data_IF_192170208902
#
_entry.id   IF_192170208902
#
_cell.length_a   1.000
_cell.length_b   1.000
_cell.length_c   1.000
_cell.angle_alpha   90.00
_cell.angle_beta   90.00
_cell.angle_gamma   90.00
#
_symmetry.space_group_name_H-M   'P 1'
#
loop_
_entity.id
_entity.type
_entity.pdbx_description
1 polymer ?
#
# COMPACT_ATOMS: atom_id res chain seq x y z
N UNK A 1 -21.46 -3.43 17.92
CA UNK A 1 -21.19 -2.22 17.15
C UNK A 1 -19.96 -2.62 16.00
N UNK A 2 -20.20 -2.21 14.55
CA UNK A 2 -19.59 -1.74 13.68
C UNK A 2 -19.72 -0.89 13.34
N UNK A 3 -17.89 -0.34 13.06
CA UNK A 3 -17.35 0.86 12.89
C UNK A 3 -16.64 0.59 11.81
N UNK A 4 -16.66 1.49 10.73
CA UNK A 4 -16.14 1.72 9.52
C UNK A 4 -14.99 2.13 9.29
N UNK A 5 -13.68 2.43 8.76
CA UNK A 5 -13.10 3.05 8.67
C UNK A 5 -12.46 3.08 7.22
N UNK A 6 -12.19 4.54 6.52
CA UNK A 6 -11.44 4.50 4.96
C UNK A 6 -11.88 5.91 4.80
N UNK A 7 -11.05 6.01 2.84
CA UNK A 7 -11.19 7.54 2.53
C UNK A 7 -11.43 7.38 1.10
N UNK A 8 -12.80 7.61 0.83
CA UNK A 8 -13.23 7.06 -0.41
C UNK A 8 -12.39 8.00 -1.86
N UNK A 9 -11.64 8.70 -0.88
CA UNK A 9 -10.81 9.47 -1.87
C UNK A 9 -9.65 9.07 -2.31
N UNK A 10 -9.22 7.64 -2.03
CA UNK A 10 -7.88 6.68 -2.10
C UNK A 10 -8.83 6.12 -3.44
N UNK A 11 -7.87 4.86 -3.56
CA UNK A 11 -8.40 3.68 -4.64
C UNK A 11 -9.59 2.88 -4.25
N UNK A 12 -10.85 2.73 -4.84
CA UNK A 12 -11.81 1.79 -5.10
C UNK A 12 -11.09 0.83 -5.02
N UNK A 13 -12.36 -0.50 -4.75
CA UNK A 13 -12.02 -2.03 -4.80
C UNK A 13 -11.52 -2.20 -6.30
N UNK A 14 -10.68 -3.54 -6.61
CA UNK A 14 -9.80 -3.82 -7.24
C UNK A 14 -11.23 -4.95 -8.18
N UNK A 15 -11.17 -4.55 -9.46
CA UNK A 15 -12.47 -5.12 -10.13
C UNK A 15 -13.77 -5.54 -9.52
N UNK A 16 -14.27 -4.46 -8.55
CA UNK A 16 -15.51 -4.06 -8.20
C UNK A 16 -15.98 -2.38 -8.08
N UNK A 17 -17.37 -1.95 -7.44
CA UNK A 17 -17.67 -1.11 -7.48
C UNK A 17 -17.70 -0.40 -5.67
N UNK A 18 -17.46 0.54 -5.29
CA UNK A 18 -17.31 0.58 -3.88
C UNK A 18 -18.81 0.39 -2.95
N UNK A 19 -18.77 0.57 -1.98
CA UNK A 19 -19.94 -0.02 -1.35
C UNK A 19 -20.86 1.29 -1.33
N UNK A 20 -20.82 2.48 -1.79
CA UNK A 20 -21.44 3.36 -1.69
C UNK A 20 -22.34 3.88 -3.09
N UNK A 21 -21.50 2.94 -4.17
CA UNK A 21 -21.89 3.27 -5.51
C UNK A 21 -22.81 2.88 -6.09
N UNK A 22 -24.15 3.51 -6.06
CA UNK A 22 -25.50 3.35 -6.26
C UNK A 22 -25.98 2.35 -7.73
N UNK A 23 -25.02 1.74 -8.17
CA UNK A 23 -25.15 0.79 -8.77
C UNK A 23 -24.63 -0.39 -9.26
N UNK A 24 -24.95 -1.42 -8.13
CA UNK A 24 -23.47 -2.47 -7.87
C UNK A 24 -23.79 -3.52 -8.84
N UNK A 25 -22.29 -4.42 -9.11
CA UNK A 25 -22.45 -4.98 -9.87
C UNK A 25 -22.90 -6.69 -9.67
N UNK A 26 -23.43 -7.12 -8.72
CA UNK A 26 -23.61 -8.25 -8.41
C UNK A 26 -24.88 -7.84 -7.07
N UNK A 27 -25.85 -9.14 -6.82
CA UNK A 27 -26.51 -9.65 -5.43
C UNK A 27 -26.16 -8.87 -4.32
N UNK A 28 -24.86 -9.50 -4.26
CA UNK A 28 -24.36 -9.61 -3.19
C UNK A 28 -23.49 -8.28 -3.07
N UNK A 29 -23.15 -7.33 -4.16
CA UNK A 29 -23.12 -5.78 -3.66
C UNK A 29 -24.31 -5.14 -3.74
N UNK A 30 -25.30 -5.72 -4.24
CA UNK A 30 -26.59 -5.04 -3.84
C UNK A 30 -27.01 -5.30 -2.82
N UNK A 31 -26.83 -6.01 -1.68
CA UNK A 31 -27.01 -6.42 0.00
C UNK A 31 -25.97 -5.29 0.80
N UNK A 32 -24.47 -5.36 0.14
CA UNK A 32 -23.50 -4.39 0.48
C UNK A 32 -24.16 -2.69 0.65
N UNK A 33 -24.32 -2.36 -0.82
CA UNK A 33 -24.90 -1.27 -0.81
C UNK A 33 -25.82 -1.01 0.42
N UNK A 34 -27.21 -1.78 0.12
CA UNK A 34 -28.14 -1.44 0.96
C UNK A 34 -27.58 -1.02 2.69
N UNK A 35 -26.58 -2.08 3.48
CA UNK A 35 -26.19 -2.50 4.45
C UNK A 35 -25.48 -1.21 4.77
N UNK A 36 -24.27 -0.39 3.66
CA UNK A 36 -23.64 0.54 3.68
C UNK A 36 -24.35 1.70 4.20
N UNK A 37 -25.57 1.86 3.95
CA UNK A 37 -26.21 2.64 3.58
C UNK A 37 -27.40 2.35 5.04
N UNK A 38 -27.50 1.70 5.60
CA UNK A 38 -27.71 1.78 7.36
C UNK A 38 -26.73 2.22 7.93
N UNK A 39 -25.68 2.76 8.13
CA UNK A 39 -24.83 3.75 8.53
C UNK A 39 -25.53 5.26 8.45
N UNK A 40 -25.92 5.29 10.01
CA UNK A 40 -26.52 7.16 9.99
C UNK A 40 -25.22 7.90 10.67
N UNK A 41 -24.46 7.67 11.39
CA UNK A 41 -23.46 8.89 11.67
C UNK A 41 -22.21 8.47 10.58
N UNK A 42 -21.25 9.44 11.09
CA UNK A 42 -20.13 9.63 10.19
C UNK A 42 -18.95 10.78 11.14
N UNK A 43 -17.92 10.43 11.47
CA UNK A 43 -17.00 11.09 11.99
C UNK A 43 -16.04 10.99 10.84
N UNK A 44 -15.82 12.58 10.83
CA UNK A 44 -14.43 13.24 9.68
C UNK A 44 -13.74 13.82 10.20
N UNK A 45 -12.29 12.80 10.28
CA UNK A 45 -11.29 13.28 10.77
C UNK A 45 -10.57 14.29 9.81
N UNK A 46 -10.35 15.67 9.73
CA UNK A 46 -9.78 16.82 9.43
C UNK A 46 -8.75 17.22 9.52
N UNK A 47 -7.65 16.64 10.58
CA UNK A 47 -6.27 16.63 10.66
C UNK A 47 -5.40 15.95 10.21
N UNK A 48 -4.88 16.30 8.73
CA UNK A 48 -3.46 15.37 8.44
C UNK A 48 -2.33 15.14 9.00
N UNK A 49 -2.29 14.03 9.95
CA UNK A 49 -1.02 13.83 10.51
C UNK A 49 0.39 13.43 9.91
N UNK A 50 -0.21 13.09 8.31
CA UNK A 50 1.27 12.88 7.50
C UNK A 50 2.00 13.85 7.10
N UNK A 51 1.70 14.70 6.53
CA UNK A 51 1.53 16.50 6.09
C UNK A 51 1.68 17.48 7.09
N UNK A 52 2.40 17.20 8.17
CA UNK A 52 2.24 18.22 9.48
C UNK A 52 3.28 19.51 9.05
N UNK A 53 2.96 20.66 9.79
CA UNK A 53 3.29 21.73 9.80
C UNK A 53 2.29 23.23 9.05
N UNK A 54 3.06 24.62 9.59
CA UNK A 54 2.44 25.47 8.72
C UNK A 54 2.90 26.56 7.99
N UNK A 55 4.39 26.01 7.48
CA UNK A 55 5.15 26.62 6.24
C UNK A 55 4.15 26.65 4.69
N UNK A 56 4.73 27.69 4.11
CA UNK A 56 4.10 27.68 2.86
C UNK A 56 4.24 26.49 1.84
N UNK A 57 5.29 25.60 1.96
CA UNK A 57 5.60 24.60 1.11
C UNK A 57 4.67 23.35 1.68
N UNK A 58 4.47 23.45 2.88
CA UNK A 58 3.37 22.16 3.37
C UNK A 58 1.99 22.44 3.43
N UNK A 59 1.95 23.93 3.26
CA UNK A 59 0.13 24.59 2.85
C UNK A 59 0.20 23.94 1.80
N UNK A 60 0.70 24.70 0.73
CA UNK A 60 0.79 24.34 -0.64
C UNK A 60 0.90 22.80 -0.95
N UNK A 61 1.83 22.43 -0.41
CA UNK A 61 1.42 20.75 -0.20
C UNK A 61 0.42 19.84 0.02
N UNK A 62 -0.65 20.31 1.00
CA UNK A 62 -1.77 19.94 1.17
C UNK A 62 -2.65 20.34 0.39
N UNK A 63 -2.69 21.46 -0.25
CA UNK A 63 -3.64 21.86 -1.13
C UNK A 63 -3.16 21.13 -2.27
N UNK A 64 -2.31 21.13 -2.74
CA UNK A 64 -1.96 20.12 -4.22
C UNK A 64 -2.68 18.76 -3.74
N UNK A 65 -2.60 18.09 -2.64
CA UNK A 65 -2.86 17.05 -1.98
C UNK A 65 -4.73 16.90 -2.24
N UNK A 66 -5.12 17.80 -1.88
CA UNK A 66 -6.45 17.87 -1.64
C UNK A 66 -7.32 18.46 -2.94
N UNK A 67 -6.61 19.25 -3.55
CA UNK A 67 -7.20 19.15 -4.88
C UNK A 67 -6.43 17.67 -6.27
N UNK A 68 -5.63 16.89 -6.06
CA UNK A 68 -5.11 16.11 -6.21
C UNK A 68 -6.92 14.34 -6.38
N UNK A 69 -7.10 14.48 -5.07
CA UNK A 69 -7.85 13.77 -4.13
C UNK A 69 -9.28 13.93 -5.02
N UNK A 70 -9.86 15.22 -5.10
CA UNK A 70 -10.81 15.71 -5.50
C UNK A 70 -11.12 15.70 -7.22
N UNK A 71 -9.81 15.68 -7.99
CA UNK A 71 -9.89 15.95 -9.57
C UNK A 71 -9.91 17.35 -10.17
N UNK A 72 -9.56 18.13 -9.06
CA UNK A 72 -9.48 19.51 -8.86
C UNK A 72 -8.10 20.27 -9.54
N UNK A 73 -7.20 19.52 -9.58
CA UNK A 73 -5.60 19.64 -10.53
C UNK A 73 -5.87 20.99 -11.24
N UNK A 74 -5.08 21.97 -11.41
CA UNK A 74 -4.59 22.96 -11.94
C UNK A 74 -3.00 22.91 -12.80
N UNK A 75 -2.86 23.45 -13.99
CA UNK A 75 -1.89 24.28 -14.59
C UNK A 75 -0.48 24.06 -13.77
N UNK A 76 -1.04 25.17 -12.71
CA UNK A 76 0.38 25.51 -11.46
C UNK A 76 0.61 23.77 -10.66
N UNK A 77 -0.44 23.33 -10.59
CA UNK A 77 -0.31 22.24 -9.65
C UNK A 77 0.61 20.91 -10.54
N UNK A 78 0.44 20.68 -11.73
CA UNK A 78 0.87 20.75 -12.94
C UNK A 78 2.50 21.00 -13.07
N UNK A 79 2.28 22.28 -13.15
CA UNK A 79 4.19 22.72 -13.02
C UNK A 79 4.47 22.52 -11.50
N UNK A 80 4.25 22.64 -10.70
CA UNK A 80 4.46 21.90 -9.62
C UNK A 80 5.16 20.55 -9.20
N UNK A 81 4.63 19.74 -10.08
CA UNK A 81 4.51 18.33 -9.75
C UNK A 81 6.62 18.38 -11.02
N UNK A 82 6.01 19.18 -11.81
CA UNK A 82 7.66 18.96 -12.68
C UNK A 82 8.38 19.22 -12.13
N UNK A 83 8.57 20.65 -11.26
CA UNK A 83 9.56 20.55 -10.46
C UNK A 83 10.46 18.95 -9.51
N UNK A 84 9.43 18.39 -9.48
CA UNK A 84 10.40 16.88 -9.07
C UNK A 84 10.27 16.24 -9.61
N UNK A 85 10.89 16.36 -10.80
CA UNK A 85 11.12 15.09 -12.12
C UNK A 85 12.68 15.11 -12.21
N UNK A 86 12.92 14.00 -12.56
CA UNK A 86 14.70 13.44 -12.08
C UNK A 86 14.79 15.17 -12.72
N UNK A 87 15.00 15.41 -13.73
CA UNK A 87 15.72 16.24 -14.79
C UNK A 87 15.91 17.46 -13.88
N UNK A 88 15.13 17.70 -13.15
CA UNK A 88 14.90 18.70 -12.38
C UNK A 88 15.72 19.29 -11.04
N UNK A 89 16.07 17.61 -10.05
CA UNK A 89 16.63 17.69 -8.83
C UNK A 89 17.91 17.91 -9.25
N UNK A 90 18.48 18.46 -8.48
CA UNK A 90 19.61 18.57 -8.02
C UNK A 90 21.03 17.69 -7.52
N UNK A 91 20.13 17.02 -6.24
CA UNK A 91 20.70 15.84 -5.61
C UNK A 91 19.60 14.93 -5.57
N UNK A 92 19.30 14.39 -6.96
CA UNK A 92 19.18 12.53 -7.34
C UNK A 92 19.29 11.86 -6.79
N UNK A 93 20.44 11.95 -6.40
CA UNK A 93 21.48 10.50 -5.76
C UNK A 93 20.90 10.32 -4.48
N UNK A 94 20.36 11.35 -3.52
CA UNK A 94 19.31 11.04 -2.34
C UNK A 94 18.40 10.36 -2.15
N UNK A 95 17.59 9.72 -3.62
CA UNK A 95 16.54 9.35 -4.54
C UNK A 95 16.86 7.30 -5.02
N UNK A 96 18.30 7.17 -4.75
CA UNK A 96 18.48 6.18 -5.22
C UNK A 96 18.08 4.54 -4.38
N UNK A 97 17.78 5.07 -3.02
CA UNK A 97 17.27 4.18 -1.58
C UNK A 97 15.86 4.63 -1.73
N UNK A 98 15.71 4.93 -2.47
CA UNK A 98 13.79 5.61 -2.36
C UNK A 98 12.67 4.91 -2.98
N UNK A 99 11.92 3.98 -2.22
CA UNK A 99 10.61 3.50 -2.93
C UNK A 99 10.04 3.54 -3.90
N UNK A 100 10.04 3.00 -5.31
CA UNK A 100 9.49 2.79 -6.30
C UNK A 100 8.30 2.80 -6.25
N UNK A 101 7.05 3.79 -6.74
CA UNK A 101 5.80 3.43 -6.71
C UNK A 101 5.71 3.26 -7.84
N UNK A 102 4.97 2.20 -8.66
CA UNK A 102 4.27 2.31 -10.14
C UNK A 102 2.96 1.69 -10.12
N UNK A 103 2.57 2.14 -11.64
CA UNK A 103 1.31 1.52 -11.42
C UNK A 103 0.92 -0.24 -11.62
N UNK A 104 1.75 -0.69 -12.56
CA UNK A 104 1.28 -1.52 -12.65
C UNK A 104 2.17 -3.13 -11.84
N UNK A 105 2.06 -4.24 -11.66
CA UNK A 105 2.85 -5.36 -11.34
C UNK A 105 3.76 -5.77 -11.88
N UNK A 106 4.00 -5.57 -13.50
CA UNK A 106 5.01 -5.61 -14.21
C UNK A 106 6.08 -4.93 -13.59
N UNK A 107 5.70 -3.83 -13.77
CA UNK A 107 6.64 -3.11 -13.61
C UNK A 107 7.87 -2.77 -12.25
N UNK A 108 6.68 -3.16 -11.30
CA UNK A 108 7.33 -3.77 -9.68
C UNK A 108 7.81 -5.31 -9.50
N UNK A 109 7.64 -6.08 -10.39
CA UNK A 109 8.19 -6.94 -10.70
C UNK A 109 9.97 -6.93 -12.12
N UNK A 110 9.81 -6.05 -12.88
CA UNK A 110 11.13 -6.26 -13.37
C UNK A 110 11.96 -5.20 -12.57
N UNK A 111 11.86 -4.10 -11.97
CA UNK A 111 12.36 -3.51 -10.92
C UNK A 111 13.29 -4.31 -9.93
N UNK A 112 12.16 -4.91 -9.05
CA UNK A 112 12.57 -5.87 -8.02
C UNK A 112 13.96 -6.79 -8.15
N UNK A 113 13.48 -7.60 -9.99
CA UNK A 113 14.34 -8.43 -10.16
C UNK A 113 15.66 -7.78 -10.42
N UNK A 114 15.32 -6.75 -11.30
CA UNK A 114 17.05 -5.66 -11.78
C UNK A 114 17.62 -5.43 -10.30
N UNK A 115 16.96 -4.54 -9.83
CA UNK A 115 17.37 -4.60 -7.92
C UNK A 115 18.22 -5.97 -7.43
N UNK A 116 17.43 -6.98 -7.48
CA UNK A 116 18.22 -8.09 -6.58
C UNK A 116 19.18 -8.74 -7.78
N UNK A 117 19.44 -8.21 -8.67
CA UNK A 117 20.15 -8.88 -9.92
C UNK A 117 21.90 -7.93 -9.57
N UNK A 118 21.33 -6.54 -9.29
CA UNK A 118 22.63 -5.66 -9.08
C UNK A 118 23.32 -6.18 -7.65
N UNK A 119 22.50 -6.98 -6.62
CA UNK A 119 23.05 -7.07 -5.78
C UNK A 119 24.50 -7.99 -5.62
N UNK A 120 24.09 -8.87 -6.65
CA UNK A 120 25.44 -9.70 -6.96
C UNK A 120 26.00 -10.47 -5.72
N UNK A 121 24.17 -11.27 -5.23
CA UNK A 121 24.53 -11.89 -4.54
C UNK A 121 23.70 -13.17 -4.43
N UNK A 122 24.07 -14.73 -4.27
CA UNK A 122 23.28 -15.92 -4.55
C UNK A 122 21.98 -15.58 -4.53
N UNK A 123 20.61 -15.78 -5.17
CA UNK A 123 19.44 -15.56 -5.12
C UNK A 123 18.61 -16.92 -4.61
N UNK A 124 18.45 -16.94 -3.27
CA UNK A 124 17.50 -18.07 -3.25
C UNK A 124 16.32 -18.09 -3.60
N UNK A 125 16.01 -18.97 -4.13
CA UNK A 125 14.45 -19.50 -4.82
C UNK A 125 14.21 -20.48 -3.67
N UNK A 126 12.92 -19.65 -3.25
CA UNK A 126 12.40 -20.24 -1.89
C UNK A 126 10.65 -20.82 -2.01
N UNK A 127 10.40 -22.34 -2.80
CA UNK A 127 9.27 -22.89 -2.72
C UNK A 127 8.34 -22.80 -1.28
N UNK A 128 7.21 -22.25 -1.47
CA UNK A 128 6.27 -22.92 -0.51
C UNK A 128 5.77 -24.06 0.02
N UNK A 129 5.29 -24.76 1.12
CA UNK A 129 4.89 -25.77 1.41
C UNK A 129 3.17 -25.69 1.38
N UNK A 130 2.86 -26.80 0.83
CA UNK A 130 1.60 -27.00 -0.02
C UNK A 130 0.79 -28.22 0.72
N UNK A 131 -0.34 -27.78 1.15
CA UNK A 131 -1.26 -29.51 1.53
C UNK A 131 -1.55 -29.77 0.62
N UNK A 132 -1.89 -29.23 -0.61
CA UNK A 132 -2.23 -29.89 -1.84
C UNK A 132 -1.82 -29.14 -3.31
N UNK A 133 -2.09 -29.69 -4.27
CA UNK A 133 -1.53 -29.55 -5.53
C UNK A 133 -2.46 -28.14 -5.85
N UNK A 134 -3.38 -27.98 -5.44
CA UNK A 134 -4.77 -26.59 -5.70
C UNK A 134 -4.26 -25.48 -4.57
N UNK A 135 -3.76 -25.77 -3.61
CA UNK A 135 -2.87 -24.89 -2.40
C UNK A 135 -1.95 -24.19 -3.32
N UNK A 136 -1.28 -24.80 -4.45
CA UNK A 136 -0.28 -23.99 -4.94
C UNK A 136 -0.67 -23.19 -6.10
N UNK A 137 -2.07 -23.49 -6.48
CA UNK A 137 -2.40 -22.49 -7.53
C UNK A 137 -3.28 -21.09 -6.85
N UNK A 138 -4.07 -20.82 -5.86
CA UNK A 138 -4.83 -19.96 -5.35
C UNK A 138 -3.69 -19.09 -4.67
N UNK A 139 -4.02 -17.99 -5.60
CA UNK A 139 -3.87 -16.24 -5.29
C UNK A 139 -3.08 -16.10 -4.32
N UNK A 140 -2.24 -15.12 -4.15
CA UNK A 140 -1.62 -15.19 -2.82
C UNK A 140 -2.47 -13.83 -1.79
N UNK A 141 -3.27 -13.34 -2.93
CA UNK A 141 -4.45 -12.15 -2.25
C UNK A 141 -5.21 -13.11 -1.08
N UNK A 142 -5.63 -14.56 -1.74
CA UNK A 142 -6.59 -15.05 -0.90
C UNK A 142 -5.63 -16.44 -0.03
N UNK A 143 -4.52 -16.13 -0.22
CA UNK A 143 -3.30 -17.21 0.82
C UNK A 143 -2.58 -15.74 2.07
N UNK A 144 -3.67 -14.23 1.99
CA UNK A 144 -3.18 -13.46 3.35
C UNK A 144 -1.70 -12.90 2.90
N UNK A 145 -1.53 -12.35 1.46
CA UNK A 145 0.01 -12.15 0.82
C UNK A 145 0.89 -13.23 1.03
N UNK A 146 0.58 -14.35 1.31
CA UNK A 146 1.85 -15.50 0.85
C UNK A 146 2.11 -15.97 -0.41
N UNK A 147 2.81 -15.97 -1.25
CA UNK A 147 3.69 -16.00 -2.56
C UNK A 147 3.99 -17.35 -2.60
N UNK A 148 3.65 -17.97 -3.69
CA UNK A 148 4.00 -19.68 -3.99
C UNK A 148 4.90 -19.84 -4.10
N UNK A 149 6.20 -18.85 -4.85
CA UNK A 149 7.65 -18.83 -4.56
C UNK A 149 8.31 -17.33 -4.27
N UNK A 150 9.22 -17.32 -3.54
CA UNK A 150 9.19 -16.28 -2.95
C UNK A 150 11.33 -15.59 -3.74
N UNK A 151 11.49 -15.15 -4.19
CA UNK A 151 13.36 -14.57 -4.13
C UNK A 151 13.49 -13.74 -3.59
N UNK A 152 14.92 -14.20 -2.95
CA UNK A 152 15.34 -13.56 -1.70
C UNK A 152 17.45 -13.52 -1.60
N UNK A 153 17.65 -12.32 -1.26
CA UNK A 153 19.52 -12.58 -1.38
C UNK A 153 19.81 -11.61 0.08
N UNK A 154 21.21 -11.30 0.65
CA UNK A 154 21.28 -11.32 1.02
C UNK A 154 20.96 -9.88 0.71
N UNK A 155 20.70 -8.70 1.88
CA UNK A 155 21.11 -7.01 0.97
C UNK A 155 19.72 -7.00 0.50
N UNK A 156 18.90 -8.03 0.38
CA UNK A 156 17.59 -7.17 0.13
C UNK A 156 16.73 -6.57 0.65
N UNK A 157 15.68 -5.59 -0.07
CA UNK A 157 14.78 -4.70 0.63
C UNK A 157 13.72 -5.28 0.48
N UNK A 158 12.92 -6.09 1.78
CA UNK A 158 11.69 -6.56 1.77
C UNK A 158 10.66 -5.63 2.69
N UNK A 159 9.35 -5.89 2.21
CA UNK A 159 8.27 -5.68 3.08
C UNK A 159 7.57 -6.87 3.58
N UNK A 160 7.14 -6.72 4.81
CA UNK A 160 6.40 -7.81 5.75
C UNK A 160 4.42 -7.32 5.04
N UNK A 161 4.05 -8.77 4.79
CA UNK A 161 3.10 -8.90 4.29
C UNK A 161 1.96 -8.97 4.91
N UNK A 162 1.82 -9.14 6.21
CA UNK A 162 0.98 -9.09 7.40
C UNK A 162 1.54 -8.41 8.86
N UNK A 163 0.32 -8.54 9.71
CA UNK A 163 0.76 -7.64 10.98
C UNK A 163 1.21 -9.08 11.58
N UNK A 164 2.45 -8.95 12.08
CA UNK A 164 3.01 -9.64 13.26
C UNK A 164 3.10 -9.87 14.53
N UNK A 165 3.68 -8.31 14.92
CA UNK A 165 3.73 -7.47 16.01
C UNK A 165 3.61 -6.08 16.24
N UNK A 166 2.37 -5.70 15.69
CA UNK A 166 2.58 -4.15 15.57
C UNK A 166 2.86 -3.05 16.45
N UNK A 167 2.46 -3.47 18.05
CA UNK A 167 3.33 -2.82 18.73
C UNK A 167 4.58 -2.23 18.92
N UNK A 168 5.81 -3.35 18.15
CA UNK A 168 7.00 -2.96 18.41
C UNK A 168 7.14 -2.72 16.60
N UNK A 169 6.43 -2.49 15.81
CA UNK A 169 6.85 -2.08 14.54
C UNK A 169 6.72 -3.05 13.33
N UNK A 170 6.43 -4.42 13.75
CA UNK A 170 5.87 -5.35 13.03
C UNK A 170 4.85 -5.49 12.14
N UNK A 171 4.18 -4.69 11.95
CA UNK A 171 2.89 -4.75 10.66
C UNK A 171 2.98 -4.85 9.31
N UNK A 172 2.19 -5.09 8.70
CA UNK A 172 2.32 -5.27 7.21
C UNK A 172 2.43 -3.60 7.04
N UNK A 173 3.38 -3.92 6.00
CA UNK A 173 4.08 -2.76 5.23
C UNK A 173 5.13 -2.75 5.80
N UNK A 174 5.45 -2.97 7.42
CA UNK A 174 7.06 -3.19 7.55
C UNK A 174 8.10 -2.95 6.80
N UNK A 175 8.66 -2.23 6.69
CA UNK A 175 10.23 -2.41 5.85
C UNK A 175 11.57 -2.57 6.73
N UNK A 176 12.43 -3.42 5.59
CA UNK A 176 13.74 -3.89 6.01
C UNK A 176 14.66 -4.40 5.11
N UNK A 177 15.83 -4.90 5.18
CA UNK A 177 16.68 -5.41 4.83
C UNK A 177 17.09 -6.77 4.98
N UNK A 178 17.58 -7.83 4.10
CA UNK A 178 17.60 -9.08 4.45
C UNK A 178 19.30 -9.12 4.90
N UNK A 179 19.29 -9.96 6.35
CA UNK A 179 20.44 -9.77 6.75
C UNK A 179 20.90 -11.21 6.69
N UNK A 180 20.71 -12.62 6.61
CA UNK A 180 20.82 -14.09 6.75
C UNK A 180 19.65 -14.89 6.73
N UNK A 181 19.71 -15.90 6.08
CA UNK A 181 18.93 -16.89 5.95
C UNK A 181 19.44 -18.59 7.15
N UNK A 182 18.27 -18.69 7.80
CA UNK A 182 18.34 -19.62 8.92
C UNK A 182 18.00 -21.03 8.40
N UNK A 183 18.75 -21.88 7.49
CA UNK A 183 18.26 -23.36 6.97
C UNK A 183 18.31 -24.43 7.86
N UNK A 184 17.74 -25.42 7.92
CA UNK A 184 17.76 -26.82 9.07
C UNK A 184 19.39 -26.78 8.36
N UNK A 185 19.96 -27.96 8.98
CA UNK A 185 21.02 -29.01 8.23
C UNK A 185 21.13 -29.87 7.13
N UNK A 186 21.32 -29.44 5.86
CA UNK A 186 21.46 -29.86 4.75
C UNK A 186 20.08 -29.55 4.01
N UNK A 187 19.79 -27.99 4.35
CA UNK A 187 18.86 -27.55 3.93
C UNK A 187 19.09 -26.98 3.15
N UNK A 188 18.94 -26.47 2.27
CA UNK A 188 19.13 -25.40 1.03
C UNK A 188 18.23 -24.74 0.18
N UNK A 189 17.79 -23.70 -0.45
CA UNK A 189 16.83 -23.26 -1.18
C UNK A 189 16.77 -24.40 -2.08
N UNK A 190 15.85 -24.93 -3.11
CA UNK A 190 14.27 -24.18 -2.76
C UNK A 190 13.68 -24.30 -1.57
N UNK A 191 13.91 -25.52 -0.78
CA UNK A 191 13.22 -25.59 0.74
C UNK A 191 13.26 -24.62 1.13
N UNK A 192 12.07 -24.39 1.73
CA UNK A 192 11.77 -23.13 2.88
C UNK A 192 12.87 -23.22 4.06
N UNK A 193 13.11 -21.93 4.48
CA UNK A 193 13.98 -22.20 5.73
C UNK A 193 12.69 -22.08 7.02
N UNK A 194 14.02 -22.17 8.08
CA UNK A 194 13.26 -22.18 9.69
C UNK A 194 13.06 -20.33 9.47
N UNK A 195 13.60 -19.74 9.34
CA UNK A 195 13.52 -18.05 9.46
C UNK A 195 14.40 -17.28 8.30
N UNK A 196 14.57 -16.39 8.14
CA UNK A 196 14.77 -15.45 7.70
C UNK A 196 15.31 -13.96 8.38
N UNK A 197 16.29 -13.53 8.41
CA UNK A 197 16.89 -12.23 9.50
C UNK A 197 16.55 -11.31 8.51
N UNK A 198 16.15 -10.38 9.05
CA UNK A 198 15.53 -8.62 8.67
C UNK A 198 15.86 -8.10 9.83
N UNK A 199 16.37 -7.07 9.40
CA UNK A 199 16.90 -5.72 10.10
C UNK A 199 15.50 -4.88 9.60
N UNK A 200 14.79 -4.17 10.48
CA UNK A 200 13.60 -3.78 10.07
C UNK A 200 13.45 -2.36 10.58
N UNK A 201 13.17 -1.61 9.65
CA UNK A 201 14.06 0.59 9.51
C UNK A 201 13.32 1.33 11.05
N UNK A 202 12.21 0.74 11.32
CA UNK A 202 11.66 1.18 12.30
C UNK A 202 11.05 0.80 13.78
N UNK A 203 11.84 -1.26 13.81
CA UNK A 203 11.58 -1.97 14.97
C UNK A 203 12.09 -1.41 16.14
N UNK A 204 11.17 -1.66 16.99
CA UNK A 204 11.46 -1.04 18.39
C UNK A 204 11.09 -2.43 19.69
N UNK A 205 11.00 -3.59 19.19
CA UNK A 205 11.37 -4.47 20.06
C UNK A 205 12.45 -5.20 20.31
N UNK A 206 12.54 -6.38 21.05
CA UNK A 206 13.74 -7.03 21.45
C UNK A 206 14.57 -7.59 20.00
N UNK A 207 16.12 -7.25 19.79
CA UNK A 207 16.34 -7.71 18.74
C UNK A 207 17.38 -9.03 18.88
N UNK A 208 17.20 -9.77 17.51
CA UNK A 208 17.84 -11.01 17.94
C UNK A 208 19.37 -11.26 18.15
N UNK A 209 20.52 -10.28 17.92
CA UNK A 209 21.33 -10.39 18.38
C UNK A 209 21.98 -8.93 18.75
N UNK A 210 22.45 -8.79 19.88
CA UNK A 210 22.72 -7.22 20.98
C UNK A 210 23.77 -6.74 19.92
N UNK A 211 24.77 -7.56 18.92
CA UNK A 211 25.57 -6.44 18.31
C UNK A 211 24.83 -6.01 16.95
N UNK A 212 23.43 -5.91 16.61
CA UNK A 212 22.78 -6.00 15.48
C UNK A 212 21.21 -5.55 15.66
N UNK A 213 21.39 -4.18 16.22
CA UNK A 213 19.92 -3.94 16.86
C UNK A 213 18.78 -4.20 15.74
N UNK A 214 17.42 -4.36 15.33
CA UNK A 214 16.40 -4.43 14.65
C UNK A 214 16.35 -5.59 13.82
N UNK A 215 17.59 -6.49 14.32
CA UNK A 215 17.18 -7.42 13.57
C UNK A 215 16.18 -8.89 14.21
N UNK A 216 15.49 -9.21 12.99
CA UNK A 216 14.39 -10.17 13.83
C UNK A 216 14.33 -11.13 12.96
N UNK A 217 14.24 -12.37 13.10
CA UNK A 217 14.21 -13.80 12.51
C UNK A 217 12.69 -13.96 12.01
N UNK A 218 12.32 -13.71 10.36
CA UNK A 218 10.79 -13.99 10.26
C UNK A 218 10.87 -15.48 10.03
N UNK A 219 10.04 -16.30 10.32
CA UNK A 219 9.67 -17.68 10.67
C UNK A 219 8.60 -17.54 9.71
N UNK A 220 8.57 -18.78 8.88
CA UNK A 220 7.37 -18.89 7.56
C UNK A 220 5.98 -19.91 8.54
N UNK A 221 4.72 -18.66 7.78
CA UNK A 221 3.82 -19.37 8.59
C UNK A 221 3.00 -19.67 7.73
N UNK A 222 1.90 -20.76 8.20
CA UNK A 222 0.53 -21.14 7.65
C UNK A 222 -1.06 -20.42 7.44
N UNK A 223 -1.39 -20.32 6.46
CA UNK A 223 -2.13 -19.64 6.13
C UNK A 223 -3.53 -20.85 5.20
N UNK A 224 -4.50 -20.71 5.54
CA UNK A 224 -5.68 -21.81 5.47
C UNK A 224 -6.88 -20.73 4.65
N UNK A 225 -7.28 -21.09 3.38
CA UNK A 225 -7.51 -20.75 2.52
C UNK A 225 -9.30 -21.88 1.97
N UNK A 226 -10.21 -21.79 1.93
CA UNK A 226 -11.65 -22.56 1.55
C UNK A 226 -11.97 -22.11 0.16
N UNK A 227 -11.54 -23.26 -0.65
CA UNK A 227 -12.07 -23.25 -2.46
C UNK A 227 -12.57 -24.75 -2.76
N UNK A 228 -13.89 -24.49 -3.02
CA UNK A 228 -14.84 -25.25 -3.49
C UNK A 228 -15.02 -26.19 -2.17
N UNK A 229 -14.85 -27.67 -2.17
CA UNK A 229 -15.16 -28.65 -0.68
C UNK A 229 -13.81 -28.75 0.03
N UNK A 230 -12.88 -28.33 -0.14
CA UNK A 230 -11.81 -28.48 0.77
C UNK A 230 -10.89 -26.99 1.43
N UNK A 231 -10.33 -27.82 2.64
CA UNK A 231 -9.41 -26.49 3.67
C UNK A 231 -7.92 -26.78 2.58
N UNK A 232 -7.44 -25.97 2.35
CA UNK A 232 -6.17 -25.25 1.29
C UNK A 232 -4.99 -24.86 2.62
N UNK A 233 -3.79 -25.07 2.69
CA UNK A 233 -3.09 -24.71 3.34
C UNK A 233 -1.57 -24.43 2.61
N UNK A 234 -1.31 -23.08 2.85
CA UNK A 234 -0.12 -22.70 2.24
C UNK A 234 1.30 -22.07 3.37
N UNK A 235 2.05 -22.77 3.87
CA UNK A 235 3.36 -22.34 4.30
C UNK A 235 4.22 -21.51 3.53
N UNK A 236 4.66 -20.29 4.32
CA UNK A 236 5.51 -19.50 3.32
C UNK A 236 6.46 -18.34 4.24
N UNK A 237 7.28 -17.53 3.82
CA UNK A 237 7.87 -16.35 4.95
C UNK A 237 6.96 -16.05 4.44
N UNK A 238 6.27 -14.53 5.15
CA UNK A 238 5.26 -13.19 5.05
C UNK A 238 6.15 -11.84 4.57
N UNK A 239 7.11 -12.41 3.35
CA UNK A 239 8.12 -11.04 2.55
C UNK A 239 7.87 -11.02 1.49
N UNK A 240 7.94 -9.91 0.36
CA UNK A 240 8.26 -9.57 -0.51
C UNK A 240 9.01 -9.04 -1.05
N UNK A 241 9.63 -8.78 -2.02
CA UNK A 241 10.71 -7.52 -2.42
C UNK A 241 10.14 -6.12 -2.41
N UNK A 242 10.64 -4.85 -1.75
CA UNK A 242 10.07 -3.83 -1.59
C UNK A 242 11.03 -2.40 -1.85
N UNK A 243 12.09 -2.97 -2.95
CA UNK A 243 12.16 -1.32 -3.74
C UNK A 243 11.38 -0.65 -4.58
N UNK A 244 10.67 -1.86 -5.19
CA UNK A 244 9.02 -1.59 -5.91
C UNK A 244 8.22 -2.13 -5.37
N UNK A 245 6.82 -0.65 -5.34
CA UNK A 245 5.38 -1.82 -5.17
C UNK A 245 4.56 -1.23 -6.15
N UNK A 246 3.31 -1.57 -5.97
CA UNK A 246 2.39 -1.16 -6.70
C UNK A 246 1.75 -0.15 -5.94
N UNK A 247 1.29 1.00 -6.59
CA UNK A 247 0.24 2.46 -5.96
C UNK A 247 -0.74 1.67 -4.94
N UNK A 248 -1.35 0.58 -5.37
CA UNK A 248 -2.01 -0.18 -4.66
C UNK A 248 -1.75 -0.75 -3.48
N UNK A 249 -0.53 -1.56 -3.28
CA UNK A 249 0.20 -2.14 -2.27
C UNK A 249 0.68 -0.98 -1.42
N UNK A 250 0.53 0.43 -2.22
CA UNK A 250 1.49 1.11 -1.02
C UNK A 250 0.50 2.02 -0.15
N UNK A 251 -1.24 1.91 -0.12
CA UNK A 251 -2.38 2.52 0.18
C UNK A 251 -1.95 2.27 1.82
N UNK A 252 -1.88 3.45 2.46
CA UNK A 252 -1.67 3.35 3.78
C UNK A 252 -0.45 3.41 4.57
N UNK A 253 0.60 3.01 3.83
CA UNK A 253 2.10 3.43 4.49
C UNK A 253 2.28 4.93 4.30
N UNK A 254 3.29 5.49 4.63
CA UNK A 254 4.55 6.59 4.86
C UNK A 254 5.42 6.07 4.93
N UNK A 255 6.02 6.61 3.57
CA UNK A 255 7.63 6.44 3.27
C UNK A 255 8.26 7.87 3.58
N UNK A 256 9.51 7.31 3.78
CA UNK A 256 11.14 8.59 3.75
C UNK A 256 11.17 9.69 2.61
N UNK A 257 11.10 8.94 1.53
CA UNK A 257 11.17 8.95 0.31
C UNK A 257 10.83 8.42 -0.44
N UNK A 258 10.25 8.74 -2.05
CA UNK A 258 9.33 7.81 -2.71
C UNK A 258 9.78 8.31 -4.54
N UNK A 259 9.87 7.73 -5.18
CA UNK A 259 10.24 7.74 -6.55
C UNK A 259 8.81 7.09 -7.52
N UNK A 260 8.17 7.94 -7.62
CA UNK A 260 6.64 7.77 -8.15
C UNK A 260 6.64 7.99 -9.70
N UNK A 261 5.99 6.50 -10.38
CA UNK A 261 5.74 6.73 -11.52
C UNK A 261 4.14 6.09 -11.51
N UNK A 262 3.08 7.22 -12.00
CA UNK A 262 2.11 6.83 -12.15
C UNK A 262 1.42 6.75 -13.35
N UNK A 263 2.40 6.28 -14.36
CA UNK A 263 2.05 5.61 -15.71
C UNK A 263 1.28 6.80 -16.50
N UNK A 264 0.81 6.27 -18.02
CA UNK A 264 0.64 7.09 -18.97
C UNK A 264 -0.92 7.52 -18.91
N UNK A 265 -1.96 7.24 -18.16
CA UNK A 265 -3.23 7.20 -17.49
C UNK A 265 -3.92 7.02 -16.69
N UNK A 266 -4.65 7.57 -16.25
CA UNK A 266 -5.40 7.30 -14.42
C UNK A 266 -6.81 6.52 -15.19
N UNK A 267 -6.86 5.14 -15.08
CA UNK A 267 -7.50 4.14 -15.05
C UNK A 267 -8.54 4.40 -14.30
N UNK A 268 -7.79 4.41 -13.00
CA UNK A 268 -8.33 4.17 -11.72
C UNK A 268 -8.57 5.22 -10.90
N UNK A 269 -9.37 6.09 -10.26
CA UNK A 269 -9.79 7.25 -9.82
C UNK A 269 -9.20 7.41 -8.23
N UNK A 270 -7.79 7.98 -8.08
CA UNK A 270 -6.88 8.39 -6.78
C UNK A 270 -5.84 7.78 -6.71
N UNK A 271 -5.65 7.41 -8.10
CA UNK A 271 -3.85 6.87 -8.23
C UNK A 271 -2.82 7.71 -7.96
N UNK A 272 -3.19 8.81 -8.56
CA UNK A 272 -2.38 9.89 -8.38
C UNK A 272 -2.03 10.47 -6.68
N UNK A 273 -3.36 10.78 -6.14
CA UNK A 273 -3.87 11.51 -4.72
C UNK A 273 -2.86 9.92 -3.99
N UNK A 274 -3.16 8.94 -4.16
CA UNK A 274 -2.88 7.77 -2.96
C UNK A 274 -0.81 7.96 -2.92
N UNK A 275 -0.52 7.75 -4.37
CA UNK A 275 1.01 7.84 -4.80
C UNK A 275 1.70 9.00 -3.77
N UNK A 276 1.32 10.14 -4.17
CA UNK A 276 1.65 11.53 -4.24
C UNK A 276 1.88 11.75 -2.14
N UNK A 277 0.46 11.00 -1.69
CA UNK A 277 0.13 11.11 -0.63
C UNK A 277 1.29 10.16 0.33
N UNK A 278 2.15 9.59 0.05
CA UNK A 278 2.56 8.61 0.62
C UNK A 278 4.01 9.51 1.26
N UNK A 279 4.61 10.34 0.87
CA UNK A 279 5.18 10.80 1.49
C UNK A 279 4.75 12.07 2.58
N UNK A 280 6.19 12.52 3.22
CA UNK A 280 5.38 13.76 4.45
C UNK A 280 5.65 15.17 3.83
N UNK A 281 6.58 15.60 2.96
CA UNK A 281 7.12 16.90 2.24
C UNK A 281 7.00 16.37 0.45
N UNK A 282 6.62 17.79 -0.56
CA UNK A 282 6.97 17.60 -1.64
C UNK A 282 8.31 16.79 -1.85
N UNK A 283 9.17 17.76 -1.06
CA UNK A 283 10.66 17.48 -1.34
C UNK A 283 11.30 15.75 -1.08
N UNK A 284 10.03 15.25 -0.44
CA UNK A 284 10.58 14.10 -0.32
C UNK A 284 10.57 12.68 -1.34
N UNK A 285 9.52 13.49 -2.58
CA UNK A 285 9.43 12.45 -4.10
C UNK A 285 9.71 12.80 -5.32
N UNK A 286 10.74 12.21 -6.37
CA UNK A 286 10.86 12.30 -7.47
C UNK A 286 9.18 11.67 -8.08
N UNK A 287 9.36 12.44 -9.17
CA UNK A 287 7.72 11.85 -9.89
C UNK A 287 8.07 12.04 -11.55
N UNK A 288 7.91 11.04 -12.00
CA UNK A 288 8.03 10.73 -13.63
C UNK A 288 6.88 11.46 -14.63
N UNK A 289 7.98 12.06 -15.46
CA UNK A 289 6.99 12.65 -16.45
C UNK A 289 6.04 12.26 -16.76
N UNK A 290 5.17 13.28 -16.42
CA UNK A 290 3.17 13.20 -17.00
C UNK A 290 3.07 14.09 -17.57
N UNK A 291 2.01 14.39 -18.56
CA UNK A 291 1.18 15.24 -19.03
C UNK A 291 0.21 16.15 -18.02
N UNK A 292 -0.57 17.57 -18.36
CA UNK A 292 -1.16 17.66 -17.67
C UNK A 292 -3.01 16.83 -18.05
N UNK A 293 -2.88 16.94 -19.32
CA UNK A 293 -4.11 15.83 -19.40
C UNK A 293 -4.26 14.57 -18.61
N UNK A 294 -3.04 13.78 -18.41
CA UNK A 294 -3.32 12.85 -17.31
C UNK A 294 -3.60 13.08 -15.86
N UNK A 295 -3.82 14.50 -15.87
CA UNK A 295 -3.67 15.11 -14.54
C UNK A 295 -5.23 15.39 -13.94
N UNK A 296 -5.59 15.30 -15.52
CA UNK A 296 -6.81 16.32 -15.19
C UNK A 296 -7.94 15.20 -15.90
N UNK A 297 -7.51 14.01 -16.47
CA UNK A 297 -8.56 12.83 -16.76
C UNK A 297 -9.50 12.53 -16.30
N UNK A 298 -9.00 12.56 -14.63
CA UNK A 298 -9.96 11.79 -13.45
C UNK A 298 -11.38 13.03 -13.55
N UNK A 299 -11.28 14.23 -13.92
CA UNK A 299 -12.58 15.01 -13.69
C UNK A 299 -13.65 14.27 -14.35
N UNK A 300 -13.25 13.41 -15.95
CA UNK A 300 -14.42 12.76 -16.90
C UNK A 300 -14.67 11.72 -16.49
N UNK A 301 -14.52 11.31 -15.34
CA UNK A 301 -14.98 9.74 -14.52
C UNK A 301 -16.16 9.69 -14.12
N UNK A 302 -16.71 8.89 -14.61
CA UNK A 302 -18.36 8.35 -13.66
C UNK A 302 -18.43 8.24 -12.09
N UNK A 303 -17.09 7.23 -12.08
CA UNK A 303 -16.49 6.99 -10.78
C UNK A 303 -16.72 7.90 -10.04
N UNK A 304 -16.36 8.97 -10.73
CA UNK A 304 -15.11 9.94 -9.37
C UNK A 304 -16.59 10.97 -8.98
N UNK A 305 -18.04 10.92 -9.52
CA UNK A 305 -19.54 11.70 -9.16
C UNK A 305 -19.57 10.63 -7.94
N UNK A 306 -19.44 9.44 -8.42
CA UNK A 306 -20.26 8.75 -6.95
C UNK A 306 -19.79 8.89 -5.99
N UNK A 307 -18.22 9.26 -5.90
CA UNK A 307 -17.02 9.25 -5.15
C UNK A 307 -17.91 10.95 -4.30
N UNK A 308 -17.95 12.07 -4.89
CA UNK A 308 -18.24 13.05 -4.87
C UNK A 308 -19.90 13.01 -4.32
N UNK A 309 -20.44 12.17 -4.73
CA UNK A 309 -21.95 12.41 -4.23
C UNK A 309 -21.67 11.70 -2.74
N UNK A 310 -21.47 10.45 -2.63
CA UNK A 310 -21.06 10.22 -1.29
C UNK A 310 -20.50 10.92 0.40
N UNK A 311 -18.87 11.53 -0.41
CA UNK A 311 -18.64 12.42 0.22
C UNK A 311 -19.59 13.62 1.32
N UNK A 312 -20.16 14.08 -0.13
CA UNK A 312 -21.07 15.13 0.25
C UNK A 312 -22.48 14.64 1.19
N UNK A 313 -22.48 13.56 1.10
CA UNK A 313 -23.43 12.78 2.07
C UNK A 313 -22.95 12.15 3.03
N UNK A 314 -21.66 11.50 3.59
CA UNK A 314 -20.50 12.05 4.71
C UNK A 314 -20.37 13.11 5.33
N UNK A 315 -20.33 14.18 4.54
CA UNK A 315 -20.22 15.74 5.33
C UNK A 315 -21.69 15.92 6.24
N UNK A 316 -22.64 15.34 5.59
CA UNK A 316 -23.81 15.44 5.92
C UNK A 316 -24.42 14.87 7.08
N UNK A 317 -23.93 14.13 7.09
CA UNK A 317 -23.76 12.81 8.37
C UNK A 317 -22.96 13.08 9.59
N UNK A 318 -21.68 13.97 9.30
CA UNK A 318 -21.29 14.29 10.43
C UNK A 318 -21.22 15.34 11.51
N UNK A 319 -21.64 16.29 10.21
CA UNK A 319 -22.59 17.66 10.60
C UNK A 319 -23.59 16.95 11.88
N UNK A 320 -24.45 16.34 11.77
CA UNK A 320 -25.57 15.40 12.60
C UNK A 320 -25.11 14.94 13.75
N UNK A 321 -23.78 14.49 13.14
CA UNK A 321 -23.43 13.10 14.40
C UNK A 321 -22.50 13.89 15.74
N UNK A 322 -22.10 15.34 15.10
CA UNK A 322 -21.52 16.37 16.35
C UNK A 322 -22.61 16.60 17.10
N UNK A 323 -24.24 16.69 16.87
CA UNK A 323 -25.01 17.09 17.50
C UNK A 323 -25.82 15.94 18.25
N UNK A 324 -25.37 14.69 18.17
CA UNK A 324 -26.17 13.29 19.10
C UNK A 324 -25.20 12.53 19.50
N UNK A 325 -25.15 11.90 20.49
CA UNK A 325 -24.51 10.62 21.40
C UNK A 325 -24.01 9.57 20.25
N UNK A 326 -22.56 9.47 20.25
CA UNK A 326 -21.69 8.55 19.14
C UNK A 326 -23.28 6.78 19.50
N UNK A 327 -23.46 6.56 18.24
CA UNK A 327 -24.25 5.24 18.23
C UNK A 327 -23.49 4.05 17.33
N UNK A 328 -24.48 2.79 17.58
CA UNK A 328 -24.08 0.97 16.92
C UNK A 328 -23.65 1.18 16.10
N UNK A 329 -23.69 2.21 14.60
CA UNK A 329 -23.44 1.97 13.63
C UNK A 329 -22.42 3.36 13.64
N UNK A 330 -21.24 3.28 12.52
CA UNK A 330 -20.81 4.71 12.75
C UNK A 330 -19.33 4.83 11.56
N UNK A 331 -19.66 5.47 10.78
CA UNK A 331 -17.98 5.75 9.52
C UNK A 331 -17.22 7.00 9.83
N UNK A 332 -16.07 6.29 10.14
CA UNK A 332 -15.07 7.02 10.18
C UNK A 332 -14.20 7.79 8.90
N UNK A 333 -14.32 8.82 8.21
CA UNK A 333 -13.45 9.16 7.37
C UNK A 333 -12.80 9.89 7.29
N UNK A 334 -11.33 9.83 6.38
CA UNK A 334 -10.56 11.13 7.16
C UNK A 334 -10.49 11.90 4.81
#
# INVERSE_FOLDING_TARGET
>A
SLILFGDPGQLPPVADKPLYHAKPSSDVGEQGYQTYRMFDKAVKLTVNQRVQGMNSEQVRFRDLLLRLRKGESTVDDWKLLLTRQPSAITNLSEFEDATRLFYSNEQVANYNHDQLSKLEQPVAHINARHSSAIAKKIASEDMSGLEPVVFLAKGAKVMLTMNLWSNVGLCNGATGTVIDFIFESNHRPPDLPVGVVVQFDNYRGPSFDDTQPSCVPICPITVSSQSGNGFHERQQLPLRLAWALTIHKSQGLTLSKAWIDIGKSERTAGVSYVAISRVKTLSSCVIEPMTYERLTSLKSSANLQFRLEEENRLDRLARSTHSANIGRQTIVVE
#
